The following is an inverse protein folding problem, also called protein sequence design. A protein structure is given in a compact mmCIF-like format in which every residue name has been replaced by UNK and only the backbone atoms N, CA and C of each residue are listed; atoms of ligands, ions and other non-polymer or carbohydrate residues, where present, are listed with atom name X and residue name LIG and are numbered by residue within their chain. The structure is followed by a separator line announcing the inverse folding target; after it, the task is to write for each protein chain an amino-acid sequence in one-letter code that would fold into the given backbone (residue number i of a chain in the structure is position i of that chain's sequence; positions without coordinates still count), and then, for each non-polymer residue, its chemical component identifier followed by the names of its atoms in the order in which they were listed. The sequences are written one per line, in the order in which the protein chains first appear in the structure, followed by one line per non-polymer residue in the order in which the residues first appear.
data_IF_682136697584
#
_entry.id   IF_682136697584
#
_cell.length_a   1.000
_cell.length_b   1.000
_cell.length_c   1.000
_cell.angle_alpha   90.00
_cell.angle_beta   90.00
_cell.angle_gamma   90.00
#
_symmetry.space_group_name_H-M   'P 1'
#
loop_
_entity.id
_entity.type
_entity.pdbx_description
1 polymer ?
#
# COMPACT_ATOMS: atom_id res chain seq x y z
N UNK A 1 13.42 16.06 -29.42
CA UNK A 1 12.56 15.22 -28.40
C UNK A 1 11.10 15.07 -29.00
N UNK A 2 10.65 15.94 -29.52
CA UNK A 2 9.11 15.96 -30.34
C UNK A 2 9.33 14.94 -31.61
N UNK A 3 10.28 15.11 -31.99
CA UNK A 3 10.82 14.73 -33.67
C UNK A 3 10.72 13.32 -33.27
N UNK A 4 11.49 13.07 -32.66
CA UNK A 4 11.02 11.32 -32.27
C UNK A 4 10.13 10.96 -32.04
N UNK A 5 9.42 11.26 -31.03
CA UNK A 5 8.01 10.61 -30.98
C UNK A 5 6.80 10.48 -32.19
N UNK A 6 7.42 11.66 -32.68
CA UNK A 6 6.02 11.80 -33.96
C UNK A 6 6.56 11.13 -34.97
N UNK A 7 7.75 11.22 -35.88
CA UNK A 7 8.53 10.55 -36.70
C UNK A 7 9.18 8.84 -36.49
N UNK A 8 9.28 8.87 -35.72
CA UNK A 8 10.00 7.23 -35.65
C UNK A 8 8.48 6.22 -34.63
N UNK A 9 8.21 6.71 -33.73
CA UNK A 9 7.24 6.46 -32.55
C UNK A 9 5.40 6.93 -33.06
N UNK A 10 5.43 7.46 -34.13
CA UNK A 10 3.50 7.88 -34.44
C UNK A 10 2.77 8.30 -33.10
N UNK A 11 3.21 9.01 -31.90
CA UNK A 11 2.98 9.19 -30.77
C UNK A 11 2.54 10.74 -30.95
N UNK A 12 2.04 11.15 -30.26
CA UNK A 12 1.41 12.80 -30.05
C UNK A 12 1.46 12.94 -28.54
N UNK A 13 1.51 14.03 -28.18
CA UNK A 13 1.85 14.43 -26.83
C UNK A 13 0.57 15.58 -26.43
N UNK A 14 -0.24 15.28 -25.57
CA UNK A 14 -1.18 16.31 -25.58
C UNK A 14 -0.26 17.39 -24.67
N UNK A 15 -1.10 18.82 -25.20
CA UNK A 15 0.00 20.23 -24.60
C UNK A 15 -0.46 20.12 -22.99
N UNK A 16 -1.47 19.79 -22.45
CA UNK A 16 -2.41 19.83 -21.26
C UNK A 16 -1.95 19.16 -20.73
N UNK A 17 -1.12 17.84 -20.64
CA UNK A 17 -0.52 16.98 -20.07
C UNK A 17 0.94 17.12 -19.71
N UNK A 18 1.51 17.87 -20.62
CA UNK A 18 3.08 18.62 -20.14
C UNK A 18 3.14 19.81 -19.69
N UNK A 19 3.90 19.34 -18.59
CA UNK A 19 4.25 20.69 -17.58
C UNK A 19 5.49 20.77 -16.98
N UNK A 20 6.14 21.70 -17.30
CA UNK A 20 7.41 22.18 -17.04
C UNK A 20 7.61 22.86 -16.08
N UNK A 21 8.15 22.09 -15.04
CA UNK A 21 8.39 22.89 -13.53
C UNK A 21 9.64 22.94 -12.93
N UNK A 22 9.79 23.61 -12.25
CA UNK A 22 11.32 23.75 -11.45
C UNK A 22 11.50 22.35 -10.49
N UNK A 23 12.44 21.67 -10.51
CA UNK A 23 12.72 20.35 -10.03
C UNK A 23 12.26 20.49 -8.17
N UNK A 24 12.61 21.70 -7.23
CA UNK A 24 11.96 21.91 -6.11
C UNK A 24 10.23 22.06 -5.43
N UNK A 25 9.25 22.46 -6.98
CA UNK A 25 8.37 22.12 -6.72
C UNK A 25 7.89 20.77 -6.50
N UNK A 26 8.49 19.50 -7.00
CA UNK A 26 8.18 18.28 -6.92
C UNK A 26 7.37 17.61 -8.20
N UNK A 27 7.29 16.49 -8.17
CA UNK A 27 6.73 16.12 -9.35
C UNK A 27 5.90 14.77 -9.08
N UNK A 28 4.67 15.20 -9.82
CA UNK A 28 3.45 13.97 -9.56
C UNK A 28 3.95 12.80 -9.93
N UNK A 29 4.09 11.63 -9.33
CA UNK A 29 4.76 10.70 -9.87
C UNK A 29 3.87 9.11 -8.95
N UNK A 30 3.01 8.41 -9.84
CA UNK A 30 2.40 7.27 -8.80
C UNK A 30 2.09 7.39 -7.38
N UNK A 31 1.17 8.65 -7.63
CA UNK A 31 0.71 8.45 -6.41
C UNK A 31 1.97 9.15 -4.68
N UNK A 32 2.85 9.48 -5.24
CA UNK A 32 3.69 10.45 -4.84
C UNK A 32 3.92 11.71 -5.42
N UNK A 33 4.56 12.87 -4.27
CA UNK A 33 5.50 14.07 -5.09
C UNK A 33 6.77 13.36 -4.57
N UNK A 34 7.48 13.26 -5.95
CA UNK A 34 9.23 13.22 -5.58
C UNK A 34 9.55 14.45 -5.73
N UNK A 35 10.50 14.86 -4.63
CA UNK A 35 11.36 16.25 -4.56
C UNK A 35 12.47 15.23 -4.68
N UNK A 36 13.57 16.15 -5.05
CA UNK A 36 15.05 16.29 -5.10
C UNK A 36 15.96 15.59 -4.11
N UNK A 37 15.67 15.56 -2.71
CA UNK A 37 15.96 15.32 -1.12
C UNK A 37 14.80 13.81 -0.49
N UNK A 38 13.60 14.06 -1.09
CA UNK A 38 12.52 12.96 -0.13
C UNK A 38 11.13 12.85 -1.31
N UNK A 39 10.93 11.97 -0.71
CA UNK A 39 9.52 11.47 -1.34
C UNK A 39 8.27 11.66 -0.84
N UNK A 40 6.81 12.25 -0.80
CA UNK A 40 6.09 12.45 -0.22
C UNK A 40 5.08 11.70 -0.57
N UNK A 41 4.00 10.94 0.17
CA UNK A 41 3.11 10.34 0.10
C UNK A 41 1.81 11.52 -0.26
N UNK A 42 0.71 11.03 -1.49
CA UNK A 42 0.06 12.32 -1.76
C UNK A 42 -1.33 12.03 -0.78
N UNK A 43 -1.79 13.28 -0.24
CA UNK A 43 -3.06 12.93 0.59
C UNK A 43 -4.49 11.87 0.34
N UNK A 44 -4.20 11.69 -1.22
CA UNK A 44 -5.29 10.96 -1.33
C UNK A 44 -4.80 9.95 -1.52
N UNK A 45 -3.70 9.32 -1.79
CA UNK A 45 -3.38 7.91 -1.62
C UNK A 45 -3.58 7.70 0.18
N UNK A 46 -2.72 8.10 0.80
CA UNK A 46 -3.32 8.22 2.32
C UNK A 46 -4.64 8.10 2.78
N UNK A 47 -5.44 8.66 2.54
CA UNK A 47 -6.85 8.81 2.93
C UNK A 47 -7.55 7.38 2.25
N UNK A 48 -7.07 6.43 1.28
CA UNK A 48 -7.21 5.45 0.52
C UNK A 48 -7.10 4.88 1.13
N UNK A 49 -5.61 4.21 1.41
CA UNK A 49 -4.66 3.27 2.06
C UNK A 49 -5.17 3.05 3.54
N UNK A 50 -5.43 4.17 4.20
CA UNK A 50 -6.32 4.20 5.91
C UNK A 50 -7.97 3.48 5.93
N UNK A 51 -8.52 3.79 5.44
CA UNK A 51 -10.09 3.31 4.55
C UNK A 51 -9.78 2.01 4.37
N UNK A 52 -8.97 1.25 3.54
CA UNK A 52 -8.66 0.16 3.23
C UNK A 52 -7.94 -0.79 4.30
N UNK A 53 -7.35 0.02 5.16
CA UNK A 53 -6.76 -0.78 6.25
C UNK A 53 -8.25 -0.97 7.42
N UNK A 54 -8.89 -0.11 7.81
CA UNK A 54 -10.05 -0.38 8.25
C UNK A 54 -10.92 -1.09 8.48
N UNK A 55 -11.39 -1.12 6.80
CA UNK A 55 -11.94 -2.19 6.48
C UNK A 55 -11.66 -3.41 6.44
N UNK A 56 -10.27 -3.37 6.18
CA UNK A 56 -9.67 -5.02 6.29
C UNK A 56 -9.44 -5.57 7.63
N UNK A 57 -9.61 -4.48 8.45
CA UNK A 57 -9.91 -4.86 10.42
C UNK A 57 -10.84 -5.42 10.53
N UNK A 58 -12.06 -4.89 10.22
CA UNK A 58 -13.53 -5.05 10.35
C UNK A 58 -13.72 -6.14 9.55
N UNK A 59 -13.19 -6.68 8.91
CA UNK A 59 -13.20 -7.92 7.78
C UNK A 59 -12.53 -9.45 8.98
N UNK A 60 -11.48 -8.90 9.50
CA UNK A 60 -11.01 -9.70 10.13
C UNK A 60 -11.52 -10.23 11.52
N UNK A 61 -11.70 -9.04 12.29
CA UNK A 61 -12.81 -9.04 13.08
C UNK A 61 -14.21 -9.65 13.26
N UNK A 62 -14.75 -9.86 11.69
CA UNK A 62 -15.70 -10.74 11.60
C UNK A 62 -15.30 -12.13 11.28
N UNK A 63 -13.75 -12.63 11.61
CA UNK A 63 -13.50 -13.57 10.49
C UNK A 63 -13.78 -14.12 9.27
N UNK A 64 -14.22 -12.86 8.84
CA UNK A 64 -14.03 -13.44 7.04
C UNK A 64 -12.69 -12.92 6.21
N UNK A 65 -11.82 -13.02 7.24
CA UNK A 65 -10.00 -12.91 6.48
C UNK A 65 -9.05 -13.90 7.69
N UNK A 66 -8.82 -14.31 6.99
CA UNK A 66 -7.26 -15.00 7.95
C UNK A 66 -6.45 -14.14 8.30
N UNK A 67 -5.85 -14.20 9.47
CA UNK A 67 -4.78 -13.57 9.99
C UNK A 67 -3.36 -13.21 9.07
N UNK A 68 -3.08 -14.32 7.99
CA UNK A 68 -1.98 -14.42 6.96
C UNK A 68 -2.44 -13.07 6.10
N UNK A 69 -3.58 -12.90 5.90
CA UNK A 69 -3.86 -12.49 4.53
C UNK A 69 -4.25 -10.86 5.07
N UNK A 70 -4.61 -10.74 6.49
CA UNK A 70 -4.71 -9.08 6.86
C UNK A 70 -3.13 -8.76 7.15
N UNK A 71 -2.09 -9.85 7.80
CA UNK A 71 -0.72 -9.44 8.17
C UNK A 71 0.07 -9.19 6.07
N UNK A 72 -0.56 -9.86 5.57
CA UNK A 72 0.24 -9.36 4.41
C UNK A 72 -0.07 -7.90 3.70
N UNK A 73 -1.42 -7.54 3.40
CA UNK A 73 -2.36 -6.40 3.66
C UNK A 73 -1.34 -5.20 4.06
N UNK A 74 -1.05 -5.24 5.40
CA UNK A 74 -0.48 -4.51 6.24
C UNK A 74 1.04 -4.32 5.76
N UNK A 75 1.59 -5.26 5.77
CA UNK A 75 3.04 -6.05 5.01
C UNK A 75 3.32 -4.88 4.17
N UNK A 76 2.60 -5.18 3.16
CA UNK A 76 2.22 -4.61 1.41
C UNK A 76 2.44 -2.53 1.65
N UNK A 77 1.79 -2.41 2.66
CA UNK A 77 1.59 -0.93 2.72
C UNK A 77 2.55 -0.28 3.62
N UNK A 78 3.03 -0.83 4.52
CA UNK A 78 4.39 -1.15 5.40
C UNK A 78 5.55 -0.47 4.47
N UNK A 79 5.46 -1.57 3.18
CA UNK A 79 6.77 -1.30 2.31
C UNK A 79 6.84 -0.42 1.77
N UNK A 80 5.56 -0.04 1.34
CA UNK A 80 5.43 1.70 0.33
C UNK A 80 5.83 2.54 0.89
N UNK A 81 5.27 2.69 2.92
CA UNK A 81 5.62 4.19 3.74
C UNK A 81 7.42 3.74 3.93
N UNK A 82 7.85 3.24 3.61
CA UNK A 82 9.54 2.91 4.14
C UNK A 82 10.19 3.28 3.11
N UNK A 83 9.70 3.66 1.78
CA UNK A 83 10.42 4.23 1.14
C UNK A 83 9.97 6.01 1.03
N UNK A 84 9.03 6.84 1.68
CA UNK A 84 9.08 7.57 1.75
C UNK A 84 8.60 8.45 3.22
N UNK A 85 9.21 9.54 3.01
CA UNK A 85 9.11 10.55 4.49
C UNK A 85 7.46 10.56 5.18
N UNK A 86 7.44 9.44 5.32
CA UNK A 86 5.81 9.16 5.97
C UNK A 86 5.70 8.55 7.22
N UNK A 87 7.09 8.26 8.24
CA UNK A 87 7.53 7.75 9.47
C UNK A 87 6.19 8.41 10.35
N UNK A 88 5.90 9.14 10.83
CA UNK A 88 4.67 9.94 11.88
C UNK A 88 3.08 8.72 11.32
N UNK A 89 3.37 8.65 9.90
CA UNK A 89 2.28 8.12 9.37
C UNK A 89 2.09 6.15 9.62
N UNK A 90 3.61 5.91 9.17
CA UNK A 90 4.04 4.54 9.96
C UNK A 90 3.59 4.05 11.26
N UNK A 91 4.42 5.05 12.56
CA UNK A 91 4.50 4.98 13.78
C UNK A 91 2.38 4.79 14.23
N UNK A 92 1.77 5.62 13.11
CA UNK A 92 0.42 5.76 13.55
C UNK A 92 -0.52 4.20 12.92
N UNK A 93 0.14 3.44 12.17
CA UNK A 93 -0.22 2.59 11.27
C UNK A 93 -0.21 1.58 12.08
N UNK A 94 1.39 1.21 13.08
CA UNK A 94 2.21 0.23 13.50
C UNK A 94 1.57 0.20 15.01
N UNK A 95 0.85 1.71 15.65
CA UNK A 95 0.37 1.90 17.05
C UNK A 95 -0.83 1.57 16.89
N UNK A 96 -1.78 1.71 15.93
CA UNK A 96 -3.17 1.61 15.70
C UNK A 96 -3.43 -0.11 15.20
N UNK A 97 -2.95 -0.29 14.08
CA UNK A 97 -3.24 -1.21 13.54
C UNK A 97 -2.12 -2.79 13.50
N UNK A 98 -0.94 -2.40 14.15
CA UNK A 98 0.35 -3.74 14.46
C UNK A 98 -0.07 -4.02 15.60
N UNK A 99 -0.39 -5.27 15.14
CA UNK A 99 -0.24 -6.32 16.40
C UNK A 99 0.98 -6.44 16.64
N UNK A 100 0.52 -5.58 18.60
CA UNK A 100 2.06 -5.88 19.23
C UNK A 100 2.16 -7.47 19.71
N UNK A 101 1.74 -8.12 19.09
CA UNK A 101 1.50 -9.80 19.50
C UNK A 101 2.24 -10.80 18.10
N UNK A 102 2.82 -10.17 17.52
CA UNK A 102 3.78 -11.71 16.53
C UNK A 102 4.66 -12.54 17.64
N UNK A 103 4.60 -12.44 18.91
CA UNK A 103 5.88 -13.05 20.13
C UNK A 103 4.63 -13.62 20.74
N UNK A 104 2.89 -14.13 20.84
CA UNK A 104 2.28 -15.26 21.74
C UNK A 104 2.02 -16.23 21.01
N UNK A 105 2.32 -16.14 19.34
CA UNK A 105 1.44 -17.41 18.67
C UNK A 105 2.80 -17.90 17.57
N UNK A 106 4.13 -18.18 17.54
CA UNK A 106 4.46 -19.15 17.39
C UNK A 106 4.32 -20.68 18.03
N UNK A 107 2.90 -20.69 18.34
CA UNK A 107 2.21 -21.85 19.09
C UNK A 107 0.92 -22.17 17.86
N UNK A 108 0.59 -21.17 17.39
CA UNK A 108 -0.49 -21.52 16.07
C UNK A 108 0.08 -22.03 14.75
N UNK A 109 0.88 -22.06 14.70
CA UNK A 109 1.59 -23.13 13.30
C UNK A 109 0.94 -24.65 13.73
N UNK A 110 0.22 -24.62 15.62
CA UNK A 110 -0.80 -26.13 15.29
C UNK A 110 -2.34 -25.80 14.94
N UNK A 111 -2.64 -24.50 14.02
CA UNK A 111 -4.12 -24.88 13.47
C UNK A 111 -4.31 -24.81 12.21
N UNK A 112 -3.20 -24.97 11.39
CA UNK A 112 -3.62 -25.79 9.99
C UNK A 112 -4.19 -26.86 10.19
N UNK A 113 -4.13 -27.54 11.36
CA UNK A 113 -4.91 -28.94 11.20
C UNK A 113 -6.41 -28.99 11.43
N UNK A 114 -6.96 -27.56 11.43
CA UNK A 114 -8.83 -27.87 11.93
C UNK A 114 -9.36 -27.11 10.29
N UNK A 115 -9.21 -27.40 9.47
CA UNK A 115 -9.90 -27.40 7.84
C UNK A 115 -10.10 -28.15 6.56
N UNK A 116 -9.50 -29.32 7.16
CA UNK A 116 -9.68 -30.83 6.22
C UNK A 116 -10.60 -31.29 6.30
N UNK A 117 -11.98 -30.24 6.86
CA UNK A 117 -13.11 -31.50 6.98
C UNK A 117 -14.62 -30.45 7.17
N UNK A 118 -14.70 -30.34 5.40
CA UNK A 118 -16.37 -29.84 4.86
C UNK A 118 -15.97 -31.03 3.87
N UNK A 119 -15.89 -32.09 4.29
CA UNK A 119 -16.04 -32.93 2.86
C UNK A 119 -17.01 -34.05 4.02
N UNK A 120 -18.19 -34.63 3.68
CA UNK A 120 -19.02 -35.86 4.00
C UNK A 120 -19.65 -35.37 5.64
N UNK A 121 -21.07 -35.15 5.38
CA UNK A 121 -21.89 -35.96 6.07
C UNK A 121 -23.31 -35.59 5.56
N UNK A 122 -24.31 -36.20 4.40
CA UNK A 122 -25.15 -36.68 3.93
C UNK A 122 -25.13 -37.95 4.29
#
# INVERSE_FOLDING_TARGET
MVAFLAERLKLDLHERKITIRPAWQGVDFLGFVVFPHHTVIRSRTRKRMLRRLTASEQLYENGAITTKLYLASLQSYRGILTHCRARRLLRYIDATFGCDAVTLSNSVDQAVEYGTVQKEFQ
#
